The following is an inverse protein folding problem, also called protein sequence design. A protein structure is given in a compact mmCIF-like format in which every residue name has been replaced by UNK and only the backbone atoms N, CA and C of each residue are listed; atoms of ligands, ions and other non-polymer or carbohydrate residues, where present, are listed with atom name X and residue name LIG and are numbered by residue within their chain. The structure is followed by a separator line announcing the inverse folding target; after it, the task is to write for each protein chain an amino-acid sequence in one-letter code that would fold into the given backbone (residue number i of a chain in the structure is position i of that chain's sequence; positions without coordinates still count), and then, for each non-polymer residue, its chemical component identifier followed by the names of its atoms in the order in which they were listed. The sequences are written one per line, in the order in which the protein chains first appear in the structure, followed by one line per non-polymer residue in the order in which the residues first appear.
data_IF_204905273836
#
_entry.id   IF_204905273836
#
_cell.length_a   1.000
_cell.length_b   1.000
_cell.length_c   1.000
_cell.angle_alpha   90.00
_cell.angle_beta   90.00
_cell.angle_gamma   90.00
#
_symmetry.space_group_name_H-M   'P 1'
#
loop_
_entity.id
_entity.type
_entity.pdbx_description
1 polymer ?
#
# COMPACT_ATOMS: atom_id res chain seq x y z
N UNK A 1 -28.08 -13.22 11.17
CA UNK A 1 -27.73 -12.94 9.78
C UNK A 1 -26.78 -13.19 8.51
N UNK A 2 -27.53 -12.42 7.46
CA UNK A 2 -27.30 -12.46 6.22
C UNK A 2 -25.72 -12.91 6.14
N UNK A 3 -25.22 -13.55 5.58
CA UNK A 3 -23.49 -13.77 5.23
C UNK A 3 -23.20 -13.03 3.77
N UNK A 4 -22.83 -12.26 4.17
CA UNK A 4 -22.17 -11.69 2.74
C UNK A 4 -21.06 -11.86 2.24
N UNK A 5 -21.21 -12.37 0.73
CA UNK A 5 -20.54 -13.11 -0.26
C UNK A 5 -19.46 -12.11 -1.00
N UNK A 6 -17.79 -11.82 -0.62
CA UNK A 6 -17.69 -11.42 -1.75
C UNK A 6 -16.86 -12.17 -2.54
N UNK A 7 -16.43 -11.79 -4.49
CA UNK A 7 -16.16 -12.82 -5.61
C UNK A 7 -15.27 -12.19 -6.14
N UNK A 8 -14.31 -13.09 -6.35
CA UNK A 8 -12.75 -12.59 -6.73
C UNK A 8 -12.13 -14.20 -7.67
N UNK A 9 -11.76 -13.82 -9.06
CA UNK A 9 -11.58 -15.17 -10.12
C UNK A 9 -9.57 -14.79 -9.17
N UNK A 10 -9.18 -15.80 -9.10
CA UNK A 10 -7.56 -16.27 -8.91
C UNK A 10 -7.32 -17.15 -9.79
N UNK A 11 -5.92 -17.60 -9.55
CA UNK A 11 -5.08 -18.69 -9.90
C UNK A 11 -4.51 -19.41 -8.76
N UNK A 12 -5.14 -21.12 -8.43
CA UNK A 12 -3.86 -21.00 -7.11
C UNK A 12 -3.49 -21.67 -7.45
N UNK A 13 -2.39 -21.94 -6.75
CA UNK A 13 -0.86 -23.17 -6.59
C UNK A 13 -1.30 -23.99 -5.34
N UNK A 14 -0.98 -25.38 -5.39
CA UNK A 14 -1.30 -26.29 -4.98
C UNK A 14 0.65 -26.89 -4.69
N UNK A 15 0.70 -27.35 -3.30
CA UNK A 15 1.53 -27.61 -2.66
C UNK A 15 0.72 -28.90 -1.75
N UNK A 16 1.34 -30.39 -1.92
CA UNK A 16 1.14 -31.34 -1.37
C UNK A 16 2.41 -32.22 -0.79
N UNK A 17 2.20 -32.52 0.34
CA UNK A 17 2.84 -33.39 1.64
C UNK A 17 2.70 -34.61 1.77
N UNK A 18 3.57 -35.68 1.74
CA UNK A 18 2.97 -36.61 2.77
C UNK A 18 3.94 -36.74 4.49
N UNK A 19 2.78 -36.56 5.57
CA UNK A 19 3.75 -37.46 6.50
C UNK A 19 2.96 -38.01 7.22
N UNK A 20 3.93 -39.14 7.77
CA UNK A 20 3.22 -40.21 8.38
C UNK A 20 1.92 -41.02 7.95
N UNK A 21 2.03 -41.37 6.36
CA UNK A 21 1.06 -41.66 5.56
C UNK A 21 -0.51 -40.71 5.42
N UNK A 22 -0.21 -39.55 6.06
CA UNK A 22 -1.41 -38.56 5.51
C UNK A 22 -0.98 -37.51 4.99
N UNK A 23 -1.58 -37.35 4.03
CA UNK A 23 -1.45 -36.22 2.70
C UNK A 23 -1.84 -34.99 3.17
N UNK A 24 -0.98 -33.85 3.28
CA UNK A 24 -1.80 -32.70 3.22
C UNK A 24 -0.87 -31.83 2.53
N UNK A 25 -2.27 -30.82 1.85
CA UNK A 25 -2.79 -30.01 0.83
C UNK A 25 -2.60 -28.78 1.59
N UNK A 26 -1.35 -27.75 0.68
CA UNK A 26 -1.70 -26.09 1.20
C UNK A 26 -1.61 -25.62 0.13
N UNK A 27 -2.87 -24.69 0.37
CA UNK A 27 -2.89 -23.96 -1.19
C UNK A 27 -2.63 -22.35 -0.87
N UNK A 28 -2.30 -21.89 -1.74
CA UNK A 28 -1.93 -20.16 -2.11
C UNK A 28 -2.56 -19.83 -3.26
N UNK A 29 -2.37 -18.06 -3.56
CA UNK A 29 -2.54 -17.76 -4.38
C UNK A 29 -1.94 -16.34 -4.22
N UNK A 30 -1.28 -15.86 -5.50
CA UNK A 30 -0.85 -14.52 -5.22
C UNK A 30 -2.03 -13.44 -5.91
N UNK A 31 -2.30 -12.48 -5.60
CA UNK A 31 -3.10 -11.55 -5.99
C UNK A 31 -2.72 -10.19 -6.20
N UNK A 32 -2.66 -9.34 -6.93
CA UNK A 32 -2.32 -8.26 -6.98
C UNK A 32 -3.33 -7.10 -6.73
N UNK A 33 -4.00 -6.70 -5.34
CA UNK A 33 -5.09 -6.25 -4.98
C UNK A 33 -4.77 -4.56 -5.02
N UNK A 34 -5.16 -3.36 -5.09
CA UNK A 34 -5.33 -2.25 -5.20
C UNK A 34 -5.04 -1.93 -3.73
N UNK A 35 -4.00 -1.09 -3.16
CA UNK A 35 -3.98 -0.68 -1.75
C UNK A 35 -3.97 0.72 -1.99
N UNK A 36 -4.78 0.80 -0.65
CA UNK A 36 -4.81 2.70 -0.03
C UNK A 36 -3.83 2.37 1.32
N UNK A 37 -3.20 3.65 0.89
CA UNK A 37 -2.46 4.12 1.94
C UNK A 37 -3.03 5.29 2.57
N UNK A 38 -3.39 5.99 3.97
CA UNK A 38 -3.34 7.04 4.67
C UNK A 38 -1.69 7.64 4.50
N UNK A 39 -1.68 8.60 4.11
CA UNK A 39 -0.38 9.70 3.83
C UNK A 39 -0.55 10.29 5.40
N UNK A 40 0.81 10.29 6.08
CA UNK A 40 0.95 10.96 7.27
C UNK A 40 2.38 11.72 7.46
N UNK A 41 2.45 12.74 7.18
CA UNK A 41 4.06 13.62 7.62
C UNK A 41 3.83 13.32 8.92
N UNK A 42 5.62 13.05 8.61
CA UNK A 42 6.35 13.05 10.01
C UNK A 42 7.39 13.63 10.26
N UNK A 43 7.96 13.78 11.46
CA UNK A 43 8.86 14.84 11.39
C UNK A 43 10.59 14.09 11.36
N UNK A 44 11.77 14.61 10.89
CA UNK A 44 12.92 13.62 10.70
C UNK A 44 13.63 14.67 9.13
N UNK A 45 13.33 14.66 8.28
CA UNK A 45 14.07 15.12 6.70
C UNK A 45 13.74 16.31 6.95
N UNK A 46 12.32 16.55 6.57
CA UNK A 46 12.08 18.43 6.27
C UNK A 46 10.65 18.24 7.25
N UNK A 47 10.45 19.61 7.37
CA UNK A 47 9.43 20.09 8.21
C UNK A 47 8.02 19.80 7.98
N UNK A 48 7.22 19.03 8.88
CA UNK A 48 6.28 18.58 8.86
C UNK A 48 5.21 19.84 8.04
N UNK A 49 5.05 20.91 8.31
CA UNK A 49 4.10 22.00 7.68
C UNK A 49 4.67 22.12 6.05
N UNK A 50 5.93 21.95 5.83
CA UNK A 50 6.92 21.95 5.14
C UNK A 50 6.46 20.54 3.64
N UNK A 51 6.51 19.52 4.19
CA UNK A 51 5.62 18.76 3.56
C UNK A 51 4.46 18.45 2.97
N UNK A 52 3.72 19.11 3.82
CA UNK A 52 1.99 19.36 4.05
C UNK A 52 1.58 20.06 2.85
N UNK A 53 2.52 21.37 2.92
CA UNK A 53 2.53 22.40 2.06
C UNK A 53 2.40 21.99 0.14
N UNK A 54 3.77 21.15 0.53
CA UNK A 54 4.19 20.45 -1.37
C UNK A 54 3.20 19.59 -1.13
N UNK A 55 2.75 18.37 -0.34
CA UNK A 55 2.06 17.52 -0.81
C UNK A 55 0.62 18.08 -1.37
N UNK A 56 -0.09 18.88 -0.78
CA UNK A 56 -0.90 19.98 -1.08
C UNK A 56 -1.06 20.53 -2.57
N UNK A 57 -0.51 21.08 -2.86
CA UNK A 57 0.22 22.23 -3.43
C UNK A 57 0.17 20.98 -5.00
N UNK A 58 0.80 20.13 -4.71
CA UNK A 58 0.83 18.83 -5.51
C UNK A 58 -0.06 18.17 -6.16
N UNK A 59 -1.07 18.16 -5.22
CA UNK A 59 -2.25 17.36 -5.49
C UNK A 59 -3.63 18.16 -6.05
N UNK A 60 -3.26 19.82 -5.92
CA UNK A 60 -3.85 20.57 -6.56
C UNK A 60 -3.49 20.87 -7.97
N UNK A 61 -2.54 20.60 -8.46
CA UNK A 61 -1.50 20.89 -9.71
C UNK A 61 -1.34 20.02 -10.74
N UNK A 62 -1.78 18.72 -10.15
CA UNK A 62 -1.88 16.95 -10.59
C UNK A 62 -0.46 16.57 -11.32
N UNK A 63 0.26 16.56 -9.25
CA UNK A 63 2.05 16.67 -10.26
C UNK A 63 2.53 15.56 -9.19
N UNK A 64 2.96 14.94 -9.75
CA UNK A 64 3.79 13.48 -9.62
C UNK A 64 5.14 13.79 -8.11
N UNK A 65 4.79 13.18 -6.98
CA UNK A 65 5.76 13.76 -6.25
C UNK A 65 6.74 12.08 -5.79
N UNK A 66 7.76 12.63 -5.88
CA UNK A 66 8.77 11.38 -4.51
C UNK A 66 8.72 11.61 -3.42
N UNK A 67 8.69 10.85 -2.41
CA UNK A 67 8.27 10.60 -1.39
C UNK A 67 9.87 9.75 -0.41
N UNK A 68 10.05 9.83 0.37
CA UNK A 68 10.65 9.09 1.66
C UNK A 68 9.80 9.10 2.23
N UNK A 69 9.75 7.50 3.37
CA UNK A 69 8.40 7.19 3.74
C UNK A 69 9.00 5.57 4.40
N UNK A 70 8.48 5.37 5.50
CA UNK A 70 7.95 4.09 6.12
C UNK A 70 6.80 3.69 6.40
N UNK A 71 6.27 2.42 5.89
CA UNK A 71 5.37 1.62 6.04
C UNK A 71 4.74 1.49 7.03
N UNK A 72 3.51 1.63 7.59
CA UNK A 72 2.98 1.40 8.87
C UNK A 72 1.34 0.35 8.65
N UNK A 73 1.32 -0.28 9.72
CA UNK A 73 -0.42 -1.01 9.80
C UNK A 73 -1.21 -0.08 11.07
N UNK A 74 -2.08 0.43 10.55
CA UNK A 74 -2.30 0.98 11.72
C UNK A 74 -4.17 0.37 11.99
N UNK A 75 -4.79 0.47 12.67
CA UNK A 75 -6.12 0.39 13.04
C UNK A 75 -6.97 0.86 12.01
N UNK A 76 -6.80 2.00 11.58
CA UNK A 76 -7.32 2.48 10.08
C UNK A 76 -6.94 2.04 8.81
N UNK A 77 -5.99 0.98 8.65
CA UNK A 77 -5.13 0.48 7.32
C UNK A 77 -4.03 0.92 7.30
N UNK A 78 -3.59 0.31 6.35
CA UNK A 78 -1.63 0.86 5.90
C UNK A 78 -1.80 2.36 5.56
N UNK A 79 -0.73 2.48 6.08
CA UNK A 79 -0.28 4.08 6.56
C UNK A 79 1.65 4.39 5.92
N UNK A 80 1.58 5.11 4.90
CA UNK A 80 2.80 5.67 4.78
C UNK A 80 3.06 7.08 5.84
N UNK A 81 4.18 7.01 6.14
CA UNK A 81 4.84 7.92 7.28
C UNK A 81 5.88 8.50 6.10
N UNK A 82 5.52 9.90 6.11
CA UNK A 82 6.34 10.40 5.21
C UNK A 82 7.43 11.74 5.79
N UNK A 83 8.43 11.62 5.50
CA UNK A 83 9.62 12.41 6.15
C UNK A 83 10.27 13.45 5.32
N UNK A 84 10.09 13.39 3.95
CA UNK A 84 10.18 14.53 3.06
C UNK A 84 9.46 14.29 1.50
N UNK A 85 9.59 15.10 0.83
CA UNK A 85 8.81 14.74 -0.44
C UNK A 85 9.38 16.31 -1.18
N UNK A 86 9.78 15.27 -2.62
CA UNK A 86 9.88 16.62 -3.74
C UNK A 86 8.98 16.45 -5.28
N UNK A 87 8.63 17.15 -5.39
CA UNK A 87 7.90 17.67 -6.50
C UNK A 87 8.99 17.22 -8.15
N UNK A 88 8.47 16.25 -8.56
CA UNK A 88 8.56 15.88 -9.93
C UNK A 88 8.19 17.09 -11.24
N UNK A 89 9.14 16.83 -12.12
CA UNK A 89 8.74 17.70 -13.45
C UNK A 89 7.55 16.69 -13.73
N UNK A 90 6.60 18.49 -14.40
CA UNK A 90 5.04 17.58 -14.97
C UNK A 90 5.85 16.93 -16.58
N UNK A 91 5.03 15.92 -16.55
CA UNK A 91 5.86 15.25 -17.60
C UNK A 91 4.91 16.06 -18.70
N UNK A 92 5.74 16.68 -19.82
CA UNK A 92 5.21 17.51 -20.63
C UNK A 92 4.64 16.58 -21.94
N UNK A 93 3.26 16.76 -21.84
CA UNK A 93 1.98 16.36 -22.97
C UNK A 93 3.26 15.41 -24.32
#
# INVERSE_FOLDING_TARGET
MQVQFNTRTILPSVYRTEKDGVEKVYLSTTVFSPQRYNLTPAAGVMPVEQIEAVLTQCADNAQEVEIQFVESQTKFGAQMQIFSVKPLPKKNP
#
